data_IF_475564817919
#
_entry.id   IF_475564817919
#
_cell.length_a   1.000
_cell.length_b   1.000
_cell.length_c   1.000
_cell.angle_alpha   90.00
_cell.angle_beta   90.00
_cell.angle_gamma   90.00
#
_symmetry.space_group_name_H-M   'P 1'
#
loop_
_entity.id
_entity.type
_entity.pdbx_description
1 polymer ?
#
# COMPACT_ATOMS: atom_id res chain seq x y z
N UNK A 1 0.19 0.04 18.09
CA UNK A 1 -0.84 0.86 17.34
C UNK A 1 -1.95 1.13 17.84
N UNK A 2 -2.91 -0.32 17.63
CA UNK A 2 -4.60 0.21 17.76
C UNK A 2 -4.76 -0.28 19.36
N UNK A 3 -6.04 0.54 19.88
CA UNK A 3 -6.52 -0.47 21.20
C UNK A 3 -6.11 0.52 22.47
N UNK A 4 -7.01 0.13 23.05
CA UNK A 4 -6.93 0.95 24.41
C UNK A 4 -5.93 1.66 25.14
N UNK A 5 -6.21 3.20 25.23
CA UNK A 5 -4.76 3.91 25.21
C UNK A 5 -3.45 3.98 24.41
N UNK A 6 -3.93 3.24 22.88
CA UNK A 6 -2.56 2.92 22.34
C UNK A 6 -2.98 4.55 20.91
N UNK A 7 -2.15 4.77 20.61
CA UNK A 7 -2.20 6.09 19.72
C UNK A 7 -3.33 5.70 18.86
N UNK A 8 -3.82 4.95 17.94
CA UNK A 8 -5.23 5.13 18.07
C UNK A 8 -5.83 4.07 18.88
N UNK A 9 -6.54 5.03 19.80
CA UNK A 9 -7.10 5.04 20.77
C UNK A 9 -8.33 4.19 20.60
N UNK A 10 -9.10 3.15 21.40
CA UNK A 10 -10.34 2.25 20.90
C UNK A 10 -11.58 2.76 22.19
N UNK A 11 -11.19 3.65 23.35
CA UNK A 11 -11.90 4.06 23.81
C UNK A 11 -12.34 5.71 23.34
N UNK A 12 -11.85 6.35 22.39
CA UNK A 12 -11.91 7.42 21.28
C UNK A 12 -12.67 7.19 20.33
N UNK A 13 -11.90 6.49 19.58
CA UNK A 13 -12.82 6.08 18.37
C UNK A 13 -13.51 4.92 17.86
N UNK A 14 -14.24 4.84 17.46
CA UNK A 14 -14.82 3.03 16.61
C UNK A 14 -13.84 3.25 15.53
N UNK A 15 -13.22 2.12 15.82
CA UNK A 15 -12.40 2.05 14.59
C UNK A 15 -12.78 0.97 14.05
N UNK A 16 -13.14 0.94 11.75
CA UNK A 16 -13.96 0.33 11.17
C UNK A 16 -12.13 0.09 10.16
N UNK A 17 -12.11 -1.27 10.31
CA UNK A 17 -10.93 -1.41 9.27
C UNK A 17 -11.92 -3.08 8.64
N UNK A 18 -11.45 -2.55 7.03
CA UNK A 18 -11.83 -3.25 5.97
C UNK A 18 -11.05 -4.45 5.27
N UNK A 19 -11.00 -5.44 4.63
CA UNK A 19 -10.31 -6.18 3.56
C UNK A 19 -10.76 -5.78 2.40
N UNK A 20 -9.68 -5.48 1.70
CA UNK A 20 -9.62 -5.15 0.07
C UNK A 20 -9.93 -6.11 -0.25
N UNK A 21 -11.40 -5.52 -1.54
CA UNK A 21 -11.54 -5.83 -2.32
C UNK A 21 -10.48 -6.84 -3.07
N UNK A 22 -10.79 -8.04 -3.65
CA UNK A 22 -9.52 -8.82 -4.40
C UNK A 22 -9.08 -9.69 -3.49
N UNK A 23 -8.64 -9.03 -1.88
CA UNK A 23 -8.00 -9.96 -1.12
C UNK A 23 -8.75 -11.06 -0.99
N UNK A 24 -8.05 -11.90 -0.23
CA UNK A 24 -8.29 -13.85 0.72
C UNK A 24 -8.51 -13.67 1.74
N UNK A 25 -9.10 -12.76 2.81
CA UNK A 25 -8.88 -12.77 4.05
C UNK A 25 -10.57 -11.87 4.62
N UNK A 26 -12.09 -12.60 3.65
CA UNK A 26 -13.40 -12.29 3.71
C UNK A 26 -13.98 -12.01 2.62
N UNK A 27 -13.45 -10.50 2.21
CA UNK A 27 -14.39 -9.69 1.37
C UNK A 27 -13.99 -10.76 -0.25
N UNK A 28 -14.65 -10.37 -1.29
CA UNK A 28 -14.17 -10.90 -2.72
C UNK A 28 -13.49 -10.88 -3.34
N UNK A 29 -12.44 -11.75 -4.05
CA UNK A 29 -11.95 -12.02 -4.86
C UNK A 29 -11.58 -13.07 -5.28
N UNK A 30 -9.99 -13.23 -6.41
CA UNK A 30 -10.06 -14.44 -6.97
C UNK A 30 -10.59 -16.01 -6.47
N UNK A 31 -10.03 -16.11 -5.41
CA UNK A 31 -10.17 -17.10 -4.29
C UNK A 31 -11.85 -17.45 -3.63
N UNK A 32 -12.82 -16.61 -3.92
CA UNK A 32 -14.44 -16.63 -3.71
C UNK A 32 -14.94 -17.29 -4.62
N UNK A 33 -16.22 -17.94 -4.24
CA UNK A 33 -17.45 -18.47 -5.22
C UNK A 33 -17.61 -17.68 -5.85
N UNK A 34 -17.50 -17.69 -7.37
CA UNK A 34 -18.35 -17.04 -7.86
C UNK A 34 -20.40 -17.63 -8.08
N UNK A 35 -21.14 -16.76 -7.86
CA UNK A 35 -22.39 -17.45 -7.69
C UNK A 35 -22.76 -17.52 -9.29
N UNK A 36 -22.68 -17.07 -10.48
CA UNK A 36 -23.07 -17.64 -11.97
C UNK A 36 -22.59 -18.95 -11.65
N UNK A 37 -21.32 -19.24 -11.74
CA UNK A 37 -20.14 -20.75 -11.89
C UNK A 37 -20.58 -21.42 -10.88
N UNK A 38 -20.97 -21.36 -8.95
CA UNK A 38 -20.81 -22.23 -8.27
C UNK A 38 -19.41 -23.02 -7.65
N UNK A 39 -18.56 -22.29 -8.86
CA UNK A 39 -17.18 -22.76 -8.69
C UNK A 39 -16.13 -21.28 -7.86
N UNK A 40 -14.97 -21.55 -8.10
CA UNK A 40 -13.85 -20.25 -7.46
C UNK A 40 -13.87 -19.32 -8.46
N UNK A 41 -13.67 -18.65 -8.77
CA UNK A 41 -13.40 -17.23 -9.90
C UNK A 41 -12.65 -17.68 -10.44
N UNK A 42 -11.01 -17.75 -9.37
CA UNK A 42 -10.05 -17.68 -10.17
C UNK A 42 -9.76 -16.52 -10.69
N UNK A 43 -8.69 -17.13 -12.08
CA UNK A 43 -8.50 -15.99 -13.33
C UNK A 43 -9.68 -15.57 -13.98
N UNK A 44 -10.83 -15.98 -13.56
CA UNK A 44 -12.40 -15.40 -14.25
C UNK A 44 -12.41 -14.10 -13.07
N UNK A 45 -11.89 -13.77 -12.30
CA UNK A 45 -12.28 -12.39 -11.08
C UNK A 45 -11.93 -11.21 -12.61
N UNK A 46 -13.11 -10.33 -12.25
CA UNK A 46 -12.53 -8.93 -13.27
C UNK A 46 -11.52 -8.10 -13.17
N UNK A 47 -10.81 -7.88 -13.94
CA UNK A 47 -9.62 -6.80 -13.44
C UNK A 47 -9.74 -5.92 -12.18
N UNK A 48 -8.52 -5.67 -11.55
CA UNK A 48 -9.30 -4.71 -10.27
C UNK A 48 -8.39 -3.86 -10.16
N UNK A 49 -8.57 -2.83 -9.71
CA UNK A 49 -8.10 -1.70 -9.55
C UNK A 49 -8.44 -0.98 -8.06
N UNK A 50 -7.26 0.04 -7.75
CA UNK A 50 -6.95 0.24 -6.42
C UNK A 50 -8.63 1.49 -6.09
N UNK A 51 -8.85 1.94 -7.09
CA UNK A 51 -10.58 2.02 -6.98
C UNK A 51 -11.64 1.61 -6.96
N UNK A 52 -11.95 0.45 -7.71
CA UNK A 52 -12.43 -0.50 -7.10
C UNK A 52 -12.61 -0.77 -5.52
N UNK A 53 -11.33 -1.17 -4.80
CA UNK A 53 -11.02 -0.85 -3.30
C UNK A 53 -11.53 0.11 -2.89
N UNK A 54 -11.34 1.03 -3.33
CA UNK A 54 -11.56 2.23 -2.73
C UNK A 54 -13.32 2.21 -2.50
N UNK A 55 -14.05 2.10 -3.64
CA UNK A 55 -15.16 2.24 -3.80
C UNK A 55 -15.87 0.91 -3.13
N UNK A 56 -15.61 -0.07 -3.13
CA UNK A 56 -16.20 -1.05 -1.80
C UNK A 56 -16.04 -0.72 -0.56
N UNK A 57 -14.90 -0.37 -0.39
CA UNK A 57 -14.80 0.51 1.23
C UNK A 57 -15.57 2.09 1.53
N UNK A 58 -16.01 2.60 0.74
CA UNK A 58 -17.13 3.41 0.78
C UNK A 58 -18.01 3.10 0.87
N UNK A 59 -18.53 2.00 0.39
CA UNK A 59 -19.84 1.08 0.45
C UNK A 59 -19.78 1.01 2.24
N UNK A 60 -19.09 0.12 2.73
CA UNK A 60 -18.78 -0.36 3.77
C UNK A 60 -18.94 1.17 4.94
N UNK A 61 -18.58 2.06 4.64
CA UNK A 61 -18.46 3.25 5.39
C UNK A 61 -20.43 3.72 5.50
N UNK A 62 -21.07 3.77 4.11
CA UNK A 62 -22.40 4.46 3.99
C UNK A 62 -23.44 3.09 4.78
N UNK A 63 -22.86 1.58 4.83
CA UNK A 63 -23.45 0.90 4.96
C UNK A 63 -23.55 0.52 6.61
N UNK A 64 -22.80 0.68 7.35
CA UNK A 64 -22.64 1.36 8.43
C UNK A 64 -23.77 2.40 8.91
N UNK A 65 -23.90 3.22 8.00
CA UNK A 65 -24.88 4.48 8.53
C UNK A 65 -23.61 5.94 8.95
N UNK A 66 -22.64 6.05 8.64
CA UNK A 66 -21.55 6.86 8.76
C UNK A 66 -21.49 8.16 7.73
N UNK A 67 -21.72 8.84 8.08
CA UNK A 67 -21.92 10.45 7.13
C UNK A 67 -20.79 10.50 6.98
N UNK A 68 -19.60 10.47 7.56
CA UNK A 68 -18.68 11.03 7.47
C UNK A 68 -17.56 10.63 8.86
N UNK A 69 -16.49 10.23 8.33
CA UNK A 69 -15.35 9.68 9.08
C UNK A 69 -14.32 11.04 9.43
N UNK A 70 -14.17 10.59 10.68
CA UNK A 70 -13.78 11.52 11.64
C UNK A 70 -11.97 11.83 10.97
N UNK A 71 -11.36 10.72 10.50
CA UNK A 71 -10.09 10.18 10.59
C UNK A 71 -10.34 9.18 9.11
N UNK A 72 -9.41 9.29 7.68
CA UNK A 72 -8.93 8.33 7.16
C UNK A 72 -7.50 7.55 7.34
N UNK A 73 -7.22 6.21 7.72
CA UNK A 73 -6.30 5.83 7.56
C UNK A 73 -5.46 5.42 6.30
N UNK A 74 -4.09 5.42 6.20
CA UNK A 74 -4.17 4.80 4.67
C UNK A 74 -2.76 4.51 4.77
N UNK A 75 -2.44 3.20 4.71
CA UNK A 75 -1.05 2.83 5.01
C UNK A 75 -0.36 1.97 3.47
N UNK A 76 0.90 1.89 3.26
CA UNK A 76 1.66 1.23 1.73
C UNK A 76 0.21 1.42 0.78
N UNK A 77 -0.02 0.21 0.23
CA UNK A 77 -1.48 0.08 -1.02
C UNK A 77 -2.25 0.66 -0.07
N UNK A 78 -2.89 0.59 1.58
CA UNK A 78 -3.91 1.21 1.80
C UNK A 78 -3.86 2.62 1.41
N UNK A 79 -2.60 3.73 1.51
CA UNK A 79 -1.85 4.90 1.05
C UNK A 79 -2.92 4.97 0.14
N UNK A 80 -2.60 4.20 -1.17
CA UNK A 80 -3.17 4.51 -2.51
C UNK A 80 -4.68 4.13 -2.28
N UNK A 81 -5.39 3.24 -1.84
CA UNK A 81 -6.44 3.64 -1.50
C UNK A 81 -7.29 4.47 -0.89
N UNK A 82 -6.60 5.26 0.06
CA UNK A 82 -7.45 5.99 0.98
C UNK A 82 -7.42 7.61 0.00
N UNK A 83 -6.16 7.27 -1.10
CA UNK A 83 -6.21 8.80 -2.01
C UNK A 83 -7.40 8.61 -3.11
N UNK A 84 -7.18 7.06 -3.23
CA UNK A 84 -8.68 7.22 -4.75
C UNK A 84 -9.68 7.54 -3.85
N UNK A 85 -10.15 6.67 -3.10
CA UNK A 85 -11.74 7.22 -1.85
C UNK A 85 -11.47 8.28 -1.93
N UNK A 86 -10.85 9.54 -1.04
CA UNK A 86 -10.86 10.61 -0.76
C UNK A 86 -11.15 11.74 -1.98
N UNK A 87 -10.62 11.25 -3.20
CA UNK A 87 -10.88 12.02 -4.79
C UNK A 87 -11.94 11.64 -5.12
N UNK A 88 -12.65 10.03 -5.26
CA UNK A 88 -13.58 9.88 -5.55
C UNK A 88 -14.96 10.18 -5.12
N UNK A 89 -14.84 9.87 -3.64
CA UNK A 89 -15.79 10.15 -2.92
C UNK A 89 -15.82 11.73 -1.72
N UNK A 90 -15.32 12.62 -2.16
CA UNK A 90 -15.12 13.92 -1.56
C UNK A 90 -16.22 14.35 -0.44
N UNK A 91 -15.52 14.62 0.67
CA UNK A 91 -16.68 14.69 1.87
C UNK A 91 -16.76 13.63 2.72
N UNK A 92 -16.09 12.05 2.46
CA UNK A 92 -16.42 11.28 3.05
C UNK A 92 -15.71 11.09 4.35
N UNK A 93 -14.21 12.10 4.57
CA UNK A 93 -13.94 12.01 5.55
C UNK A 93 -13.29 13.71 5.84
N UNK A 94 -13.21 13.84 7.05
CA UNK A 94 -12.59 15.21 7.82
C UNK A 94 -11.15 15.44 7.17
N UNK A 95 -10.92 14.23 7.80
CA UNK A 95 -9.39 14.39 7.62
C UNK A 95 -8.14 12.89 7.53
N UNK A 96 -7.18 13.25 7.20
CA UNK A 96 -6.42 12.05 6.65
C UNK A 96 -5.22 12.19 6.91
N UNK A 97 -4.67 10.41 7.34
CA UNK A 97 -3.27 10.33 7.78
C UNK A 97 -2.58 8.90 6.67
N UNK A 98 -1.84 9.34 5.79
CA UNK A 98 -0.81 8.68 5.13
C UNK A 98 0.18 7.97 5.51
N UNK A 99 0.26 6.88 5.65
CA UNK A 99 2.03 5.95 6.02
C UNK A 99 2.35 5.45 5.10
N UNK A 100 3.67 5.50 4.29
CA UNK A 100 4.31 4.80 3.87
C UNK A 100 3.82 4.59 2.29
N UNK A 101 2.41 5.46 2.08
CA UNK A 101 2.07 5.48 0.83
C UNK A 101 2.24 5.87 -0.28
N UNK A 102 1.98 5.80 -1.72
CA UNK A 102 2.22 6.78 -2.70
C UNK A 102 0.99 7.59 -3.75
N UNK A 103 1.18 8.44 -4.47
CA UNK A 103 -0.09 8.64 -5.29
C UNK A 103 0.34 7.26 -6.45
N UNK A 104 1.23 7.22 -6.99
CA UNK A 104 1.67 6.40 -7.48
C UNK A 104 2.94 5.13 -7.37
N UNK A 105 2.91 4.33 -7.99
CA UNK A 105 4.61 3.28 -8.42
C UNK A 105 5.06 3.62 -9.11
N UNK A 106 6.51 3.58 -8.04
CA UNK A 106 8.23 4.22 -9.06
C UNK A 106 8.42 2.29 -9.73
N UNK A 107 9.13 2.73 -10.72
CA UNK A 107 9.79 1.66 -11.44
C UNK A 107 10.54 0.61 -10.47
N UNK A 108 11.19 1.10 -9.37
CA UNK A 108 11.95 0.26 -9.03
C UNK A 108 11.37 -0.77 -8.14
N UNK A 109 10.12 -0.58 -7.09
CA UNK A 109 8.76 -0.87 -7.10
C UNK A 109 7.94 -1.87 -7.68
N UNK A 110 7.39 -1.59 -8.95
CA UNK A 110 7.12 -1.97 -9.79
C UNK A 110 8.22 -3.36 -10.13
N UNK A 111 8.72 -3.17 -10.95
CA UNK A 111 9.93 -4.49 -10.84
C UNK A 111 9.94 -5.28 -9.87
N UNK A 112 9.94 -4.65 -8.79
CA UNK A 112 10.04 -5.80 -7.64
C UNK A 112 8.66 -6.63 -7.37
N UNK A 113 7.75 -5.75 -7.56
CA UNK A 113 6.21 -6.61 -7.78
C UNK A 113 6.12 -7.77 -9.28
N UNK A 114 6.94 -7.01 -9.94
CA UNK A 114 6.72 -8.08 -11.14
C UNK A 114 7.41 -8.89 -11.01
N UNK A 115 8.69 -9.36 -10.29
CA UNK A 115 9.47 -10.43 -10.46
C UNK A 115 8.52 -11.27 -9.58
N UNK A 116 7.98 -10.53 -8.39
CA UNK A 116 6.99 -11.49 -7.39
C UNK A 116 6.09 -12.14 -7.91
N UNK A 117 5.03 -11.51 -8.60
CA UNK A 117 4.10 -12.52 -9.92
C UNK A 117 4.19 -12.95 -10.34
N UNK A 118 5.73 -12.93 -11.11
CA UNK A 118 6.42 -13.83 -12.14
C UNK A 118 6.63 -15.03 -11.21
N UNK A 119 7.38 -15.06 -10.22
CA UNK A 119 7.73 -16.65 -9.45
C UNK A 119 6.53 -17.29 -8.68
N UNK A 120 5.41 -16.63 -8.68
CA UNK A 120 4.09 -17.53 -8.62
C UNK A 120 3.70 -18.33 -10.40
N UNK A 121 3.82 -17.32 -10.81
CA UNK A 121 3.04 -17.67 -12.40
C UNK A 121 4.29 -18.80 -12.81
N UNK A 122 5.39 -18.60 -12.54
CA UNK A 122 6.51 -19.66 -13.24
C UNK A 122 6.36 -20.94 -12.23
N UNK A 123 5.47 -21.12 -10.95
CA UNK A 123 5.33 -22.52 -10.55
C UNK A 123 4.73 -23.20 -10.95
N UNK A 124 4.85 -24.43 -11.24
CA UNK A 124 4.81 -25.68 -12.01
C UNK A 124 3.31 -25.88 -11.43
N UNK A 125 2.24 -25.55 -10.31
CA UNK A 125 1.81 -25.79 -9.44
C UNK A 125 0.77 -24.60 -9.64
N UNK A 126 0.59 -23.85 -10.53
CA UNK A 126 0.12 -22.39 -10.77
C UNK A 126 -0.97 -23.05 -11.64
N UNK A 127 -0.79 -23.88 -12.68
CA UNK A 127 -1.62 -24.50 -13.99
C UNK A 127 -2.54 -23.12 -14.21
N UNK A 128 -1.54 -21.79 -14.35
CA UNK A 128 -2.41 -20.85 -15.05
C UNK A 128 -3.90 -20.01 -14.10
N UNK A 129 -3.46 -20.60 -13.06
CA UNK A 129 -4.45 -19.90 -12.07
C UNK A 129 -5.47 -20.83 -11.26
N UNK A 130 -5.55 -21.89 -12.05
CA UNK A 130 -6.24 -23.45 -11.69
C UNK A 130 -5.85 -24.66 -10.79
N UNK A 131 -4.63 -24.11 -9.89
CA UNK A 131 -4.14 -24.80 -8.97
C UNK A 131 -5.47 -25.31 -7.47
N UNK A 132 -4.75 -26.70 -7.16
CA UNK A 132 -5.62 -27.30 -6.22
C UNK A 132 -5.05 -27.32 -4.53
N UNK A 133 -6.08 -27.94 -3.54
CA UNK A 133 -4.95 -28.20 -2.68
C UNK A 133 -3.66 -29.44 -2.76
N UNK A 134 -3.85 -29.99 -3.71
CA UNK A 134 -2.80 -30.94 -3.64
C UNK A 134 -1.66 -30.84 -4.31
N UNK A 135 -2.04 -29.58 -5.70
CA UNK A 135 -0.70 -29.12 -6.38
C UNK A 135 -1.08 -27.38 -6.21
N UNK A 136 -0.45 -27.19 -5.26
CA UNK A 136 -0.52 -25.87 -4.55
C UNK A 136 0.42 -25.13 -5.12
N UNK A 137 1.03 -23.64 -5.62
CA UNK A 137 2.38 -23.23 -6.01
C UNK A 137 3.03 -22.22 -4.96
N UNK A 138 3.28 -23.87 -4.03
CA UNK A 138 3.89 -23.20 -2.60
C UNK A 138 5.24 -22.68 -2.74
N UNK A 139 6.10 -22.94 -3.71
CA UNK A 139 7.69 -22.79 -4.39
C UNK A 139 7.42 -20.80 -4.57
N UNK A 140 6.57 -20.63 -5.76
CA UNK A 140 6.25 -19.37 -6.44
C UNK A 140 6.00 -18.39 -5.16
N UNK A 141 4.65 -18.56 -4.32
CA UNK A 141 4.75 -17.93 -3.13
C UNK A 141 6.02 -17.60 -2.36
N UNK A 142 6.55 -18.91 -1.89
CA UNK A 142 7.80 -18.91 -1.02
C UNK A 142 8.50 -17.60 -1.71
N UNK A 143 9.01 -17.66 -2.77
CA UNK A 143 10.04 -16.94 -2.93
C UNK A 143 9.48 -15.14 -3.35
N UNK A 144 7.73 -15.08 -3.79
CA UNK A 144 7.76 -14.12 -4.12
C UNK A 144 7.73 -13.10 -2.42
N UNK A 145 7.60 -13.48 -1.64
CA UNK A 145 7.36 -13.58 -0.04
C UNK A 145 8.61 -13.39 0.61
N UNK A 146 10.15 -14.42 0.26
CA UNK A 146 11.04 -13.69 0.09
C UNK A 146 11.91 -12.61 -0.13
N UNK A 147 11.55 -12.24 -1.52
CA UNK A 147 11.65 -10.87 -2.24
C UNK A 147 10.93 -9.55 -1.22
N UNK A 148 9.87 -10.35 -1.16
CA UNK A 148 8.92 -8.93 -0.52
C UNK A 148 9.66 -8.62 0.80
N UNK A 149 9.83 -9.34 1.67
CA UNK A 149 10.27 -9.49 3.23
C UNK A 149 12.07 -8.74 2.91
N UNK A 150 12.96 -9.24 1.99
CA UNK A 150 14.19 -8.32 1.43
C UNK A 150 13.99 -6.88 1.03
N UNK A 151 13.10 -6.60 0.77
CA UNK A 151 12.55 -4.93 0.26
C UNK A 151 12.16 -3.99 0.77
N UNK A 152 10.94 -5.02 2.04
CA UNK A 152 10.42 -4.29 2.78
C UNK A 152 11.64 -3.56 3.96
N UNK A 153 12.89 -3.83 4.28
CA UNK A 153 13.71 -3.72 5.22
C UNK A 153 14.81 -2.75 4.92
N UNK A 154 15.55 -2.32 5.71
CA UNK A 154 16.37 -1.46 4.51
C UNK A 154 17.90 -2.99 4.90
N UNK A 155 19.02 -2.61 4.05
CA UNK A 155 19.99 -3.04 3.69
C UNK A 155 21.09 -3.28 5.08
N UNK A 156 20.71 -2.50 5.68
CA UNK A 156 21.46 -1.64 6.94
C UNK A 156 21.41 -2.71 8.26
N UNK A 157 19.79 -2.82 8.16
CA UNK A 157 18.97 -3.64 9.41
C UNK A 157 19.48 -4.99 8.75
N UNK A 158 19.73 -5.22 7.88
CA UNK A 158 19.64 -7.04 7.65
C UNK A 158 21.61 -7.44 8.04
N UNK A 159 22.15 -6.58 7.56
CA UNK A 159 23.64 -6.54 8.17
C UNK A 159 23.45 -6.58 9.49
N UNK A 160 23.24 -5.28 10.36
CA UNK A 160 23.23 -5.90 11.44
C UNK A 160 22.44 -6.60 12.66
N UNK A 161 21.34 -7.15 11.90
CA UNK A 161 21.01 -8.62 12.64
C UNK A 161 21.14 -10.07 12.49
N UNK A 162 22.13 -9.94 11.11
CA UNK A 162 22.31 -11.38 11.19
C UNK A 162 23.72 -11.76 10.41
N UNK A 163 24.70 -9.98 9.69
CA UNK A 163 25.97 -10.70 9.39
C UNK A 163 26.09 -11.28 8.46
N UNK A 164 27.23 -12.50 9.20
CA UNK A 164 27.78 -13.76 7.98
C UNK A 164 27.00 -14.58 8.96
N UNK A 165 26.12 -14.94 9.75
CA UNK A 165 26.16 -16.16 10.88
C UNK A 165 25.64 -17.33 9.93
N UNK A 166 26.39 -18.67 10.07
CA UNK A 166 26.06 -20.05 9.68
C UNK A 166 25.07 -20.44 10.44
N UNK A 167 24.67 -21.37 10.22
CA UNK A 167 23.59 -22.59 10.24
C UNK A 167 24.64 -23.65 11.58
N UNK A 168 23.82 -24.04 12.20
CA UNK A 168 24.62 -25.07 12.76
C UNK A 168 24.79 -26.34 12.13
N UNK A 169 25.72 -26.97 11.73
CA UNK A 169 25.67 -28.27 11.51
C UNK A 169 25.25 -29.45 11.59
N UNK A 170 23.92 -29.58 12.74
CA UNK A 170 22.62 -30.34 13.03
C UNK A 170 21.67 -29.36 11.91
N UNK A 171 21.84 -28.50 11.97
CA UNK A 171 20.56 -27.93 11.12
C UNK A 171 20.68 -27.75 9.85
N UNK A 172 21.83 -27.84 8.92
CA UNK A 172 22.06 -28.24 7.35
C UNK A 172 21.47 -29.25 7.19
N UNK A 173 20.68 -29.09 5.70
CA UNK A 173 19.76 -30.63 5.06
C UNK A 173 21.14 -30.92 4.80
N UNK A 174 21.06 -32.20 4.18
CA UNK A 174 21.72 -33.48 3.18
C UNK A 174 21.44 -32.64 1.79
N UNK A 175 21.35 -30.85 1.56
CA UNK A 175 21.37 -30.95 0.36
C UNK A 175 22.33 -29.40 -0.32
N UNK A 176 23.13 -30.15 -1.23
CA UNK A 176 24.61 -29.42 -1.52
C UNK A 176 24.22 -28.19 -2.00
N UNK A 177 22.78 -27.60 -2.27
CA UNK A 177 22.56 -25.96 -2.19
C UNK A 177 22.11 -25.79 -1.31
N UNK A 178 21.66 -26.57 -0.10
CA UNK A 178 20.55 -26.09 1.47
C UNK A 178 20.99 -24.52 1.48
N UNK A 179 20.39 -24.05 2.50
CA UNK A 179 20.48 -23.04 3.88
C UNK A 179 21.70 -23.01 4.28
N UNK A 180 22.38 -22.24 3.88
CA UNK A 180 23.74 -22.27 5.26
C UNK A 180 23.99 -20.88 6.01
N UNK A 181 23.10 -19.70 6.11
CA UNK A 181 23.35 -18.50 6.53
C UNK A 181 21.47 -18.66 7.83
N UNK A 182 21.98 -17.95 8.78
CA UNK A 182 20.79 -17.53 9.46
C UNK A 182 19.70 -16.74 9.11
N UNK A 183 20.48 -15.46 7.67
CA UNK A 183 19.52 -14.99 7.08
C UNK A 183 18.50 -15.27 6.12
N UNK A 184 18.70 -16.43 5.69
CA UNK A 184 18.06 -17.78 4.68
C UNK A 184 17.29 -18.37 5.44
N UNK A 185 17.42 -19.03 6.54
CA UNK A 185 16.90 -19.51 7.35
C UNK A 185 15.47 -18.42 8.06
N UNK A 186 15.67 -17.11 8.34
CA UNK A 186 15.15 -16.47 8.74
C UNK A 186 13.60 -15.82 7.48
N UNK A 187 14.48 -15.76 6.45
CA UNK A 187 13.81 -15.22 5.08
C UNK A 187 12.75 -16.77 4.27
N UNK A 188 13.09 -18.08 4.99
CA UNK A 188 11.95 -19.66 5.06
C UNK A 188 11.30 -19.09 5.97
N UNK A 189 11.47 -19.35 6.97
CA UNK A 189 10.25 -19.02 7.87
C UNK A 189 9.36 -18.41 8.51
N UNK A 190 9.44 -16.96 7.76
CA UNK A 190 8.85 -16.17 7.09
C UNK A 190 7.62 -16.62 6.23
N UNK A 191 8.41 -16.87 4.82
CA UNK A 191 7.53 -17.38 3.56
C UNK A 191 6.89 -18.50 4.10
N UNK A 192 6.96 -19.86 4.73
CA UNK A 192 6.03 -20.92 4.74
C UNK A 192 5.32 -20.40 5.80
N UNK A 193 5.22 -19.33 7.07
CA UNK A 193 4.00 -18.82 7.36
C UNK A 193 3.33 -18.32 5.95
N UNK A 194 3.78 -17.62 5.18
CA UNK A 194 2.87 -16.74 4.47
C UNK A 194 2.05 -17.41 3.05
N UNK A 195 2.50 -18.99 2.95
CA UNK A 195 2.04 -19.70 2.35
C UNK A 195 0.61 -20.23 2.77
N UNK A 196 -0.33 -20.24 2.25
CA UNK A 196 -1.62 -20.74 2.81
C UNK A 196 -2.20 -20.22 3.49
N UNK A 197 -1.99 -18.85 3.79
CA UNK A 197 -2.17 -17.89 4.66
C UNK A 197 -2.45 -16.55 3.23
N UNK A 198 -2.17 -16.56 2.34
CA UNK A 198 -2.29 -15.96 1.42
C UNK A 198 -2.54 -16.76 -0.06
N UNK A 199 -3.90 -16.59 -1.00
CA UNK A 199 -3.86 -16.97 -1.96
C UNK A 199 -3.03 -16.23 -3.44
N UNK A 200 -2.53 -17.39 -4.19
CA UNK A 200 -1.61 -16.53 -5.43
C UNK A 200 -2.67 -16.13 -5.92
N UNK A 201 -3.73 -16.33 -6.62
CA UNK A 201 -4.29 -15.38 -7.41
C UNK A 201 -4.70 -13.80 -7.04
N UNK A 202 -5.78 -13.91 -5.61
CA UNK A 202 -5.58 -12.65 -4.80
C UNK A 202 -4.14 -11.73 -4.72
N UNK A 203 -2.81 -12.28 -4.43
CA UNK A 203 -1.78 -11.74 -4.72
C UNK A 203 -1.18 -11.22 -6.11
N UNK A 204 -1.66 -11.65 -7.09
CA UNK A 204 -1.32 -11.24 -8.48
C UNK A 204 -2.23 -10.60 -8.69
N UNK A 205 -3.47 -10.43 -8.42
CA UNK A 205 -4.34 -9.18 -8.96
C UNK A 205 -4.42 -7.77 -7.77
N UNK A 206 -3.90 -7.63 -6.55
CA UNK A 206 -3.39 -6.98 -5.42
C UNK A 206 -2.06 -6.17 -6.04
N UNK A 207 -1.11 -7.17 -6.56
CA UNK A 207 0.27 -6.63 -6.63
C UNK A 207 -0.24 -6.04 -7.55
N UNK A 208 -1.17 -6.37 -9.01
CA UNK A 208 -1.02 -5.44 -9.96
C UNK A 208 -2.07 -4.46 -10.01
N UNK A 209 -2.76 -4.07 -9.38
CA UNK A 209 -4.09 -3.11 -9.00
C UNK A 209 -2.75 -1.80 -8.84
N UNK A 210 -1.79 -2.32 -7.48
CA UNK A 210 -0.71 -1.04 -7.71
C UNK A 210 0.20 -0.60 -8.35
N UNK A 211 0.62 -1.50 -9.37
CA UNK A 211 1.29 -0.96 -10.37
C UNK A 211 0.08 0.13 -11.58
N UNK A 212 -1.04 -0.25 -11.68
CA UNK A 212 -1.67 0.59 -12.37
C UNK A 212 -2.27 1.81 -11.92
N UNK A 213 -2.64 1.95 -10.27
CA UNK A 213 -2.45 3.27 -10.12
C UNK A 213 -1.92 4.47 -10.52
N UNK A 214 -2.28 5.10 -10.89
CA UNK A 214 -1.55 6.29 -10.58
C UNK A 214 -2.64 7.55 -10.84
N UNK A 215 -2.48 8.24 -9.88
CA UNK A 215 -3.26 9.67 -9.39
C UNK A 215 -3.77 10.75 -10.68
N UNK A 216 -2.15 10.49 -11.23
CA UNK A 216 -2.20 11.86 -12.44
C UNK A 216 -2.96 11.71 -13.56
N UNK A 217 -3.63 10.54 -13.72
CA UNK A 217 -4.39 10.31 -14.20
C UNK A 217 -5.67 10.95 -14.69
N UNK A 218 -6.30 11.45 -13.34
CA UNK A 218 -7.35 12.09 -12.89
C UNK A 218 -7.24 14.15 -13.25
N UNK A 219 -6.07 14.41 -13.85
CA UNK A 219 -5.88 15.45 -13.76
C UNK A 219 -6.70 16.63 -15.20
N UNK A 220 -6.87 15.48 -15.91
CA UNK A 220 -7.65 16.09 -17.23
C UNK A 220 -9.04 16.31 -16.85
N UNK A 221 -9.80 16.28 -15.93
CA UNK A 221 -10.94 16.01 -15.46
C UNK A 221 -11.55 17.44 -14.83
N UNK A 222 -10.64 17.96 -14.14
CA UNK A 222 -10.75 19.58 -13.33
C UNK A 222 -11.25 20.75 -13.81
N UNK A 223 -11.96 22.12 -13.43
CA UNK A 223 -11.63 22.87 -13.45
C UNK A 223 -11.24 23.34 -12.91
N UNK A 224 -10.30 24.25 -13.74
CA UNK A 224 -8.90 25.10 -13.59
C UNK A 224 -9.12 25.56 -11.97
N UNK A 225 -8.22 25.42 -11.45
CA UNK A 225 -7.78 25.91 -10.19
C UNK A 225 -7.73 27.60 -10.05
N UNK A 226 -8.77 28.28 -9.43
CA UNK A 226 -9.16 29.89 -9.85
C UNK A 226 -8.30 30.11 -8.82
N UNK A 227 -7.21 30.76 -8.76
CA UNK A 227 -6.12 31.18 -8.46
C UNK A 227 -5.90 32.80 -7.93
N UNK A 228 -7.48 32.84 -7.13
CA UNK A 228 -8.23 34.14 -6.60
C UNK A 228 -7.87 34.19 -5.21
N UNK A 229 -7.01 34.22 -4.49
CA UNK A 229 -6.73 35.06 -3.32
C UNK A 229 -6.00 35.92 -3.28
N UNK A 230 -6.09 37.58 -3.15
CA UNK A 230 -4.69 38.20 -3.05
C UNK A 230 -4.13 38.60 -4.33
N UNK A 231 -4.71 39.94 -5.04
CA UNK A 231 -4.46 40.93 -5.93
C UNK A 231 -3.13 41.07 -6.19
N UNK A 232 -2.41 39.95 -6.51
CA UNK A 232 -1.25 40.10 -7.41
C UNK A 232 -1.33 38.66 -8.28
N UNK A 233 -0.72 39.35 -9.34
CA UNK A 233 -0.70 38.71 -10.80
C UNK A 233 -0.13 37.12 -10.22
N UNK A 234 -0.69 35.96 -10.42
CA UNK A 234 0.23 34.66 -10.40
C UNK A 234 0.27 34.44 -12.14
N UNK A 235 1.49 34.52 -12.54
CA UNK A 235 1.37 34.05 -13.84
C UNK A 235 0.58 32.43 -14.14
N UNK A 236 -0.60 32.63 -15.02
CA UNK A 236 -0.91 31.33 -15.18
C UNK A 236 -0.21 29.97 -15.66
N UNK A 237 0.10 29.50 -14.49
CA UNK A 237 0.49 28.04 -14.29
C UNK A 237 -0.56 27.56 -15.14
N UNK A 238 -0.30 27.48 -16.67
CA UNK A 238 -1.56 25.75 -16.97
C UNK A 238 -1.60 24.33 -15.96
N UNK A 239 -2.71 24.29 -16.00
CA UNK A 239 -2.78 22.61 -15.46
C UNK A 239 -1.92 22.10 -16.00
N UNK A 240 -1.48 21.16 -15.58
CA UNK A 240 -0.11 20.77 -16.27
C UNK A 240 -1.09 18.84 -16.72
N UNK A 241 -1.47 19.20 -17.62
CA UNK A 241 -2.21 17.77 -18.47
C UNK A 241 -1.54 17.22 -18.73
N UNK A 242 -1.70 15.47 -18.59
CA UNK A 242 -0.65 14.62 -18.60
C UNK A 242 0.00 15.03 -20.07
N UNK A 243 1.36 14.66 -20.20
CA UNK A 243 1.69 14.57 -21.27
C UNK A 243 1.31 13.42 -22.42
N UNK A 244 1.04 13.51 -23.78
CA UNK A 244 1.34 12.27 -24.43
C UNK A 244 1.82 10.79 -24.40
N UNK A 245 3.11 11.63 -23.46
CA UNK A 245 3.82 9.88 -23.78
C UNK A 245 3.60 9.00 -22.70
N UNK A 246 2.28 9.18 -21.92
CA UNK A 246 1.68 8.87 -20.71
C UNK A 246 2.50 8.37 -19.24
N UNK A 247 3.62 9.05 -19.42
CA UNK A 247 4.34 9.36 -18.24
C UNK A 247 4.06 10.21 -17.42
N UNK A 248 3.96 9.90 -16.14
CA UNK A 248 3.19 11.01 -15.26
C UNK A 248 4.24 11.74 -14.55
N UNK A 249 4.74 12.92 -14.29
CA UNK A 249 5.29 14.23 -13.70
C UNK A 249 5.07 14.49 -12.80
N UNK A 250 5.74 14.93 -11.75
CA UNK A 250 5.94 15.51 -10.18
C UNK A 250 4.68 16.29 -10.58
N UNK A 251 4.52 17.11 -11.17
CA UNK A 251 3.43 18.35 -11.67
C UNK A 251 2.27 17.55 -11.79
N UNK A 252 2.11 16.60 -12.57
CA UNK A 252 0.78 16.44 -12.95
C UNK A 252 -0.18 15.62 -11.21
N UNK A 253 1.12 14.75 -10.72
CA UNK A 253 1.06 14.09 -9.57
C UNK A 253 0.29 15.12 -8.55
N UNK A 254 1.23 16.33 -8.41
CA UNK A 254 0.86 17.33 -7.64
C UNK A 254 -0.88 18.06 -7.85
N UNK A 255 -0.91 18.45 -9.31
CA UNK A 255 -2.07 18.35 -9.95
C UNK A 255 -3.46 17.21 -9.48
N UNK A 256 -2.76 16.35 -9.47
CA UNK A 256 -4.02 15.13 -9.06
C UNK A 256 -4.79 15.35 -7.51
N UNK A 257 -3.73 15.65 -7.23
CA UNK A 257 -3.42 15.39 -4.97
C UNK A 257 -4.25 16.51 -4.76
N UNK A 258 -4.26 17.28 -5.41
CA UNK A 258 -4.69 19.13 -5.49
C UNK A 258 -5.99 18.82 -5.27
N UNK A 259 -6.47 18.15 -6.50
CA UNK A 259 -8.00 17.89 -6.35
C UNK A 259 -9.28 17.12 -5.11
N UNK A 260 -7.76 16.64 -4.23
CA UNK A 260 -8.91 16.32 -3.23
C UNK A 260 -8.79 17.14 -1.78
N UNK A 261 -10.12 17.28 -1.76
CA UNK A 261 -10.68 18.02 -0.68
C UNK A 261 -10.56 17.46 0.82
N UNK A 262 -10.09 17.58 1.73
CA UNK A 262 -9.72 17.33 2.89
C UNK A 262 -9.55 18.95 3.79
N UNK A 263 -10.07 18.89 4.93
CA UNK A 263 -9.57 19.72 5.65
C UNK A 263 -7.86 19.91 6.49
N UNK A 264 -7.43 18.46 7.20
CA UNK A 264 -6.08 18.10 7.68
C UNK A 264 -5.77 17.11 7.00
N UNK A 265 -4.06 16.87 6.83
CA UNK A 265 -3.89 16.06 6.55
C UNK A 265 -2.14 15.31 7.04
N UNK A 266 -1.80 14.27 7.34
CA UNK A 266 -0.35 13.80 7.87
C UNK A 266 -0.15 12.80 7.08
N UNK A 267 1.04 12.90 6.39
CA UNK A 267 1.93 12.24 5.49
C UNK A 267 3.11 11.85 6.07
N UNK A 268 3.46 10.14 6.43
CA UNK A 268 4.62 9.68 7.30
C UNK A 268 5.67 8.94 6.59
N UNK A 269 6.25 9.21 6.40
CA UNK A 269 7.69 8.30 5.61
C UNK A 269 8.59 7.79 6.50
N UNK A 270 9.15 6.44 6.13
CA UNK A 270 10.54 6.40 6.58
C UNK A 270 11.75 6.43 5.79
N UNK A 271 12.86 7.08 6.04
CA UNK A 271 13.82 7.79 5.29
C UNK A 271 14.79 6.70 4.13
N UNK A 272 14.47 5.11 5.21
CA UNK A 272 14.96 4.12 4.73
C UNK A 272 14.01 3.11 3.88
N UNK A 273 13.06 3.85 3.20
CA UNK A 273 11.70 3.03 2.66
C UNK A 273 12.60 2.85 1.47
N UNK A 274 12.76 2.14 0.32
CA UNK A 274 13.56 1.61 -1.01
C UNK A 274 11.77 1.51 -1.85
N UNK A 275 10.68 1.22 -1.11
CA UNK A 275 9.60 0.75 -1.92
C UNK A 275 8.68 2.18 -2.28
N UNK A 276 8.67 2.35 -1.22
CA UNK A 276 7.47 4.22 -1.34
C UNK A 276 8.78 4.98 -0.68
N UNK A 277 9.96 5.17 -1.31
CA UNK A 277 10.45 6.56 -0.70
C UNK A 277 10.00 7.68 -0.43
N UNK A 278 10.82 8.47 0.73
CA UNK A 278 10.27 9.10 1.51
C UNK A 278 9.64 10.66 0.41
N UNK A 279 10.44 11.18 -0.39
CA UNK A 279 9.78 11.67 -1.52
C UNK A 279 8.56 11.60 -1.64
N UNK A 280 7.53 10.45 -2.05
CA UNK A 280 6.43 10.24 -2.55
C UNK A 280 5.50 10.57 -1.26
N UNK A 281 6.01 10.34 -0.01
CA UNK A 281 4.91 10.80 1.14
C UNK A 281 5.11 13.04 1.47
N UNK A 282 6.14 13.18 0.89
CA UNK A 282 6.37 14.08 1.11
C UNK A 282 5.84 15.38 -0.47
N UNK A 283 5.53 14.69 -1.51
CA UNK A 283 4.89 14.74 -2.57
C UNK A 283 3.34 14.71 -1.86
N UNK A 284 2.81 13.75 -1.46
CA UNK A 284 1.55 13.80 -0.89
C UNK A 284 1.34 14.84 -0.33
N UNK A 285 1.97 15.26 0.71
CA UNK A 285 1.70 16.41 1.83
C UNK A 285 1.70 17.92 1.04
N UNK A 286 2.79 18.18 0.08
CA UNK A 286 2.55 18.93 -0.75
C UNK A 286 1.63 19.14 -1.95
N UNK A 287 1.08 18.39 -2.09
CA UNK A 287 -0.25 18.31 -3.29
C UNK A 287 -1.54 18.50 -2.62
N UNK A 288 -1.49 18.05 -1.62
CA UNK A 288 -2.63 18.57 -0.59
C UNK A 288 -2.73 19.41 -0.10
N UNK A 289 -1.82 19.62 0.28
CA UNK A 289 -1.40 21.57 0.47
C UNK A 289 -1.74 22.03 -0.35
N UNK A 290 -1.38 22.24 -1.42
CA UNK A 290 -1.18 22.50 -2.70
C UNK A 290 -3.08 22.93 -2.89
N UNK A 291 -3.75 21.77 -3.05
CA UNK A 291 -5.06 21.57 -2.81
C UNK A 291 -6.31 22.57 -1.83
N UNK A 292 -5.54 22.93 -1.01
CA UNK A 292 -5.88 24.01 0.56
C UNK A 292 -6.21 23.28 1.63
N UNK A 293 -5.87 22.20 1.64
CA UNK A 293 -5.63 21.66 3.55
C UNK A 293 -4.59 21.89 4.03
N UNK A 294 -4.41 21.81 5.68
CA UNK A 294 -3.42 21.82 6.05
C UNK A 294 -3.04 20.24 6.21
N UNK A 295 -1.99 20.09 5.61
CA UNK A 295 -1.09 19.13 5.43
C UNK A 295 0.11 19.40 5.87
N UNK A 296 0.62 18.48 6.42
CA UNK A 296 2.41 17.96 6.86
C UNK A 296 2.82 16.88 6.74
N UNK A 297 3.91 16.91 6.41
CA UNK A 297 4.46 15.32 6.16
C UNK A 297 6.12 15.65 7.50
N UNK A 298 5.88 14.59 7.92
CA UNK A 298 7.24 13.87 8.94
C UNK A 298 7.79 12.49 8.23
N UNK A 299 8.82 12.94 7.75
CA UNK A 299 10.47 11.38 7.71
C UNK A 299 10.88 11.38 9.12
N UNK A 300 10.81 9.82 9.23
CA UNK A 300 11.04 9.43 10.10
C UNK A 300 12.27 8.34 10.20
N UNK A 301 13.39 8.28 10.98
CA UNK A 301 14.59 7.89 10.71
C UNK A 301 14.43 6.44 11.79
N UNK A 302 14.13 5.76 10.76
CA UNK A 302 13.81 4.30 10.97
C UNK A 302 14.48 3.56 10.38
N UNK A 303 15.56 1.93 11.09
CA UNK A 303 15.82 1.10 10.26
C UNK A 303 15.25 0.17 9.38
N UNK A 304 13.74 0.35 9.59
CA UNK A 304 12.97 -1.05 9.28
C UNK A 304 12.12 -0.79 7.85
N UNK A 305 13.10 0.29 6.97
CA UNK A 305 12.38 0.31 5.91
C UNK A 305 10.96 1.09 5.58
N UNK A 306 10.13 0.22 4.79
CA UNK A 306 8.62 0.15 4.44
C UNK A 306 7.87 -0.27 5.80
N UNK A 307 8.82 -1.66 6.77
CA UNK A 307 7.98 -2.21 7.65
C UNK A 307 7.79 -1.39 8.59
N UNK A 308 8.32 0.02 8.86
CA UNK A 308 8.68 0.41 9.91
C UNK A 308 7.12 1.02 10.02
N UNK A 309 6.17 0.95 9.29
CA UNK A 309 4.89 1.56 10.16
C UNK A 309 4.16 0.02 10.84
N UNK A 310 4.58 -0.74 10.68
CA UNK A 310 4.28 -2.39 11.62
C UNK A 310 5.22 -3.04 12.71
N UNK A 311 6.04 -1.99 12.39
CA UNK A 311 6.94 -2.78 13.59
C UNK A 311 7.49 -1.47 14.87
N UNK A 312 7.48 -0.30 14.30
CA UNK A 312 8.69 0.91 14.88
C UNK A 312 7.21 1.86 15.20
N UNK A 313 6.54 1.11 16.44
CA UNK A 313 5.45 2.41 16.46
C UNK A 313 6.18 3.04 17.79
N UNK A 314 7.48 3.14 18.58
CA UNK A 314 7.90 4.22 18.87
C UNK A 314 8.19 5.28 18.03
N UNK A 315 8.72 5.41 17.10
CA UNK A 315 9.01 6.58 16.34
C UNK A 315 7.19 6.80 15.77
N UNK A 316 6.64 5.83 15.33
CA UNK A 316 4.87 5.91 14.34
C UNK A 316 3.94 6.51 15.04
N UNK A 317 3.87 6.30 16.21
CA UNK A 317 2.72 5.94 17.64
C UNK A 317 2.85 7.48 17.85
N UNK A 318 3.69 8.10 18.53
CA UNK A 318 3.31 9.30 18.80
C UNK A 318 3.22 10.39 17.69
N UNK A 319 3.95 9.89 16.69
CA UNK A 319 2.79 11.47 15.24
C UNK A 319 1.50 10.96 14.85
N UNK A 320 0.86 9.42 14.87
CA UNK A 320 -0.50 9.12 14.52
C UNK A 320 -0.87 9.45 15.96
N UNK A 321 -0.75 9.08 17.37
CA UNK A 321 -1.28 10.01 18.36
C UNK A 321 -1.74 11.65 18.38
N UNK A 322 -0.47 12.58 18.25
CA UNK A 322 -0.79 13.61 18.08
C UNK A 322 -1.69 14.26 16.89
N UNK A 323 -1.88 13.74 15.34
CA UNK A 323 -2.83 14.32 15.25
C UNK A 323 -3.92 13.95 14.93
N UNK A 324 -4.60 12.82 15.96
CA UNK A 324 -5.68 12.67 16.34
C UNK A 324 -6.06 13.02 17.70
N UNK A 325 -5.30 13.43 18.77
CA UNK A 325 -5.52 14.14 19.74
C UNK A 325 -6.10 15.71 19.49
N UNK A 326 -5.72 15.85 17.99
CA UNK A 326 -6.05 17.42 17.26
C UNK A 326 -7.37 17.49 16.60
N UNK A 327 -7.75 16.30 16.17
CA UNK A 327 -9.57 16.18 15.72
C UNK A 327 -10.59 16.46 16.29
#
# INVERSE_FOLDING_TARGET
MLGPGKPIDTERWFVVCVNSLGSCKGSTGPASIDPATGTRYRLGFPELSIEDVADAAADVVRALGIEQLACLIGNSMGGMTALALLLRHPGIARSHINISGSAQALPFSIAIRSLQREAIRLDPHWNGGHYDDTHYPESGLRMARKLGVITYRSALEWDGRFGRVRLDSEQAADDPFGLEFQVESYLEGHARRFVRFFDPNCYLYLSRSMDWFDLAEYVDNSPAIDARVDGTQADNAAVAAKPDTGISTDATVLAGLAQIRIARALAIGANTDILFPVQQQEQIAEGLRAGGADAHFIGLDSPQGHDAFLVDFARFGPAVRNFLDAC
#
